data_IF_199438720246
#
_entry.id   IF_199438720246
#
_cell.length_a   1.000
_cell.length_b   1.000
_cell.length_c   1.000
_cell.angle_alpha   90.00
_cell.angle_beta   90.00
_cell.angle_gamma   90.00
#
_symmetry.space_group_name_H-M   'P 1'
#
loop_
_entity.id
_entity.type
_entity.pdbx_description
1 polymer ?
#
# COMPACT_ATOMS: atom_id res chain seq x y z
N UNK A 1 -33.83 8.26 -22.04
CA UNK A 1 -34.52 6.82 -21.27
C UNK A 1 -33.78 6.53 -19.72
N UNK A 2 -34.19 7.49 -18.70
CA UNK A 2 -33.86 7.28 -17.18
C UNK A 2 -34.43 6.94 -16.58
N UNK A 3 -34.88 5.43 -16.00
CA UNK A 3 -35.39 4.83 -14.78
C UNK A 3 -34.61 3.71 -14.55
N UNK A 4 -33.62 4.39 -13.12
CA UNK A 4 -33.10 3.64 -12.11
C UNK A 4 -33.73 4.01 -10.86
N UNK A 5 -34.25 3.49 -10.70
CA UNK A 5 -35.32 3.13 -9.13
C UNK A 5 -35.49 2.19 -8.70
N UNK A 6 -34.55 1.75 -7.74
CA UNK A 6 -35.21 0.94 -6.38
C UNK A 6 -35.88 -0.13 -6.42
N UNK A 7 -35.12 -1.33 -6.19
CA UNK A 7 -35.37 -2.51 -5.43
C UNK A 7 -34.37 -3.17 -4.58
N UNK A 8 -34.26 -2.85 -3.83
CA UNK A 8 -33.53 -3.96 -2.84
C UNK A 8 -34.14 -3.70 -1.81
N UNK A 9 -34.86 -4.92 -1.58
CA UNK A 9 -36.15 -4.49 -0.10
C UNK A 9 -35.67 -4.83 1.05
N UNK A 10 -36.06 -3.90 2.19
CA UNK A 10 -36.27 -3.62 3.19
C UNK A 10 -36.61 -4.88 3.72
N UNK A 11 -36.09 -6.16 4.23
CA UNK A 11 -36.40 -6.79 5.12
C UNK A 11 -36.33 -5.76 6.49
N UNK A 12 -37.24 -5.70 6.60
CA UNK A 12 -37.90 -4.72 8.48
C UNK A 12 -37.56 -5.60 9.76
N UNK A 13 -36.39 -5.64 9.97
CA UNK A 13 -36.01 -6.31 11.25
C UNK A 13 -36.16 -5.16 12.05
N UNK A 14 -37.45 -4.86 12.78
CA UNK A 14 -37.97 -3.95 13.89
C UNK A 14 -37.87 -5.34 14.77
N UNK A 15 -37.13 -5.74 15.67
CA UNK A 15 -37.10 -5.84 16.82
C UNK A 15 -35.56 -5.47 17.84
N UNK A 16 -36.09 -5.29 18.81
CA UNK A 16 -34.85 -5.05 20.04
C UNK A 16 -33.59 -3.84 20.00
N UNK A 17 -34.09 -2.37 20.66
CA UNK A 17 -33.35 -1.69 21.54
C UNK A 17 -31.94 -1.34 21.62
N UNK A 18 -31.38 -0.50 20.83
CA UNK A 18 -30.29 0.02 21.31
C UNK A 18 -28.86 -0.83 22.18
N UNK A 19 -28.62 -1.61 21.25
CA UNK A 19 -27.38 -2.26 21.76
C UNK A 19 -26.27 -1.21 20.77
N UNK A 20 -25.13 -0.20 21.48
CA UNK A 20 -24.44 0.53 20.93
C UNK A 20 -23.43 0.06 19.99
N UNK A 21 -22.92 1.42 19.19
CA UNK A 21 -22.07 1.43 17.78
C UNK A 21 -21.48 -0.36 17.87
N UNK A 22 -21.72 -0.73 16.83
CA UNK A 22 -21.18 -2.36 16.43
C UNK A 22 -20.46 -2.06 15.25
N UNK A 23 -18.50 -2.48 15.42
CA UNK A 23 -17.47 -1.66 14.55
C UNK A 23 -17.23 -2.61 13.75
N UNK A 24 -17.12 -3.70 14.08
CA UNK A 24 -17.24 -4.80 12.74
C UNK A 24 -18.27 -4.31 11.18
N UNK A 25 -19.46 -4.43 12.13
CA UNK A 25 -20.44 -4.27 11.15
C UNK A 25 -20.71 -3.05 10.41
N UNK A 26 -20.20 -2.01 11.34
CA UNK A 26 -20.39 -0.51 10.52
C UNK A 26 -18.97 -0.97 9.44
N UNK A 27 -17.87 -1.10 10.09
CA UNK A 27 -16.95 -1.15 8.93
C UNK A 27 -17.33 -2.25 7.86
N UNK A 28 -17.76 -3.39 7.84
CA UNK A 28 -17.94 -4.56 6.82
C UNK A 28 -19.48 -3.34 5.90
N UNK A 29 -20.20 -2.51 6.10
CA UNK A 29 -21.21 -2.12 5.56
C UNK A 29 -20.47 -0.82 4.53
N UNK A 30 -19.20 -0.44 5.24
CA UNK A 30 -18.61 0.70 4.71
C UNK A 30 -17.12 0.19 3.67
N UNK A 31 -16.66 -1.13 3.40
CA UNK A 31 -16.52 -1.71 2.78
C UNK A 31 -16.93 -2.07 1.53
N UNK A 32 -18.00 -2.43 1.49
CA UNK A 32 -18.84 -3.13 0.68
C UNK A 32 -19.82 -1.73 -0.22
N UNK A 33 -20.29 -0.32 0.75
CA UNK A 33 -20.41 0.46 -0.59
C UNK A 33 -19.33 1.01 -0.83
N UNK A 34 -17.81 1.14 -0.22
CA UNK A 34 -16.54 1.55 -0.83
C UNK A 34 -16.55 0.79 -2.28
N UNK A 35 -16.90 -0.69 -2.52
CA UNK A 35 -16.87 -1.87 -3.35
C UNK A 35 -17.64 -1.51 -4.71
N UNK A 36 -18.87 -1.07 -4.16
CA UNK A 36 -19.97 -0.88 -5.09
C UNK A 36 -19.79 0.72 -5.55
N UNK A 37 -18.88 1.62 -4.85
CA UNK A 37 -18.74 3.13 -5.64
C UNK A 37 -17.63 3.21 -6.53
N UNK A 38 -16.74 1.76 -6.31
CA UNK A 38 -15.07 1.52 -6.63
C UNK A 38 -16.08 1.61 -8.35
N UNK A 39 -15.59 2.83 -9.59
CA UNK A 39 -15.75 2.47 -11.02
C UNK A 39 -14.17 3.03 -11.29
N UNK A 40 -14.08 1.76 -12.03
CA UNK A 40 -12.51 1.51 -12.73
C UNK A 40 -12.39 2.54 -13.50
N UNK A 41 -11.31 3.49 -13.35
CA UNK A 41 -10.65 4.72 -14.32
C UNK A 41 -10.62 4.47 -15.81
N UNK A 42 -10.48 3.51 -16.59
CA UNK A 42 -9.91 2.91 -17.34
C UNK A 42 -10.61 1.68 -17.97
N UNK A 43 -10.78 1.58 -19.22
CA UNK A 43 -11.34 0.71 -19.43
C UNK A 43 -10.63 -0.84 -19.40
N UNK A 44 -11.45 -2.10 -19.02
CA UNK A 44 -10.57 -3.02 -19.17
C UNK A 44 -9.62 -3.61 -20.46
N UNK A 45 -10.28 -3.17 -21.67
CA UNK A 45 -9.59 -3.38 -22.69
C UNK A 45 -8.01 -2.57 -22.76
N UNK A 46 -8.13 -1.51 -22.75
CA UNK A 46 -6.77 -0.69 -22.66
C UNK A 46 -5.67 -1.16 -21.26
N UNK A 47 -6.16 -1.87 -19.92
CA UNK A 47 -5.89 -2.39 -19.17
C UNK A 47 -5.48 -3.77 -19.53
N UNK A 48 -6.06 -4.39 -20.47
CA UNK A 48 -5.23 -5.50 -21.08
C UNK A 48 -4.06 -5.69 -21.78
N UNK A 49 -4.40 -4.74 -22.62
CA UNK A 49 -3.00 -4.20 -23.43
C UNK A 49 -1.62 -3.50 -22.92
N UNK A 50 -2.41 -2.70 -21.66
CA UNK A 50 -1.11 -2.31 -20.69
C UNK A 50 -0.25 -3.82 -20.66
N UNK A 51 -0.84 -4.68 -19.56
CA UNK A 51 -0.77 -6.49 -19.35
C UNK A 51 0.60 -6.94 -20.67
N UNK A 52 -0.02 -6.71 -21.76
CA UNK A 52 -0.04 -7.57 -22.98
C UNK A 52 1.93 -6.86 -23.07
N UNK A 53 2.18 -5.01 -23.63
CA UNK A 53 3.20 -4.60 -23.85
C UNK A 53 4.13 -4.60 -22.33
N UNK A 54 3.91 -4.45 -21.20
CA UNK A 54 4.46 -5.00 -20.37
C UNK A 54 5.08 -6.54 -20.11
N UNK A 55 4.43 -7.37 -21.05
CA UNK A 55 5.06 -8.30 -20.76
C UNK A 55 6.14 -8.60 -21.87
N UNK A 56 6.01 -7.80 -22.80
CA UNK A 56 6.45 -7.92 -24.10
C UNK A 56 7.89 -6.97 -23.22
N UNK A 57 8.58 -6.82 -22.59
CA UNK A 57 9.64 -6.16 -21.66
C UNK A 57 9.29 -4.02 -21.90
N UNK A 58 8.60 -3.66 -22.00
CA UNK A 58 8.31 -2.23 -22.63
C UNK A 58 8.23 -1.50 -21.06
N UNK A 59 9.03 -0.34 -21.17
CA UNK A 59 8.99 0.38 -19.96
C UNK A 59 7.78 1.27 -19.50
N UNK A 60 6.90 1.38 -18.52
CA UNK A 60 5.82 1.70 -17.83
C UNK A 60 5.77 3.51 -18.68
N UNK A 61 6.84 3.80 -18.97
CA UNK A 61 6.92 5.05 -19.42
C UNK A 61 6.69 5.20 -20.95
N UNK A 62 7.55 4.15 -21.81
CA UNK A 62 7.05 3.95 -23.08
C UNK A 62 5.66 3.41 -23.36
N UNK A 63 5.38 2.41 -22.56
CA UNK A 63 3.78 2.05 -22.46
C UNK A 63 2.55 3.28 -22.65
N UNK A 64 3.06 4.32 -21.60
CA UNK A 64 2.19 5.46 -21.15
C UNK A 64 2.25 6.38 -22.79
N UNK A 65 3.71 6.47 -23.23
CA UNK A 65 3.68 7.42 -24.46
C UNK A 65 3.19 6.31 -25.88
N UNK A 66 3.10 5.49 -26.01
CA UNK A 66 2.22 4.34 -26.70
C UNK A 66 0.83 4.41 -26.45
N UNK A 67 0.13 4.50 -25.78
CA UNK A 67 -0.97 4.19 -25.16
C UNK A 67 -1.82 5.75 -25.88
N UNK A 68 -0.61 6.63 -25.66
CA UNK A 68 -1.49 8.53 -25.85
C UNK A 68 -1.28 8.43 -27.09
N UNK A 69 0.09 7.94 -28.37
CA UNK A 69 -0.19 8.06 -29.16
C UNK A 69 -0.43 7.07 -30.56
N UNK A 70 -0.87 5.73 -30.10
CA UNK A 70 -2.21 4.89 -31.21
C UNK A 70 -3.39 4.97 -30.90
N UNK A 71 -3.92 5.46 -29.16
CA UNK A 71 -5.16 5.56 -28.83
C UNK A 71 -5.70 6.52 -28.66
N UNK A 72 -4.53 8.07 -27.89
CA UNK A 72 -5.33 9.39 -27.48
C UNK A 72 -5.66 8.82 -25.92
N UNK A 73 -5.08 7.91 -25.78
CA UNK A 73 -5.43 7.23 -23.82
C UNK A 73 -4.56 7.82 -23.62
N UNK A 74 -4.60 8.54 -22.18
CA UNK A 74 -3.49 9.14 -20.94
C UNK A 74 -3.46 8.62 -19.75
N UNK A 75 -2.63 7.60 -19.80
CA UNK A 75 -2.26 6.95 -18.47
C UNK A 75 -1.35 7.82 -17.86
N UNK A 76 -0.81 8.12 -16.76
CA UNK A 76 0.49 8.44 -16.01
C UNK A 76 0.91 6.84 -15.85
N UNK A 77 2.18 7.14 -15.99
CA UNK A 77 3.39 5.78 -15.64
C UNK A 77 3.22 5.49 -14.54
N UNK A 78 3.23 6.11 -13.50
CA UNK A 78 2.90 6.26 -11.96
C UNK A 78 1.79 5.28 -11.58
N UNK A 79 0.77 5.37 -12.28
CA UNK A 79 -0.30 4.21 -11.91
C UNK A 79 -0.17 3.21 -12.51
N UNK A 80 0.98 2.81 -13.56
CA UNK A 80 1.14 1.28 -13.87
C UNK A 80 2.66 0.95 -12.76
N UNK A 81 3.09 1.80 -12.94
CA UNK A 81 4.08 1.19 -11.69
C UNK A 81 3.70 0.40 -10.30
N UNK A 82 2.39 1.96 -10.12
CA UNK A 82 1.52 1.18 -8.39
C UNK A 82 1.05 -0.18 -8.65
N UNK A 83 0.30 -0.87 -9.73
CA UNK A 83 -0.37 -1.60 -10.73
C UNK A 83 0.88 -2.87 -10.56
N UNK A 84 2.49 -2.55 -11.11
CA UNK A 84 3.20 -3.59 -11.09
C UNK A 84 3.52 -3.77 -9.38
N UNK A 85 3.77 -2.31 -8.73
CA UNK A 85 3.93 -2.74 -7.44
C UNK A 85 2.80 -3.16 -6.01
N UNK A 86 1.70 -3.36 -6.66
CA UNK A 86 0.21 -4.09 -6.03
C UNK A 86 0.04 -5.87 -6.90
N UNK A 87 0.85 -5.96 -7.87
CA UNK A 87 0.98 -7.49 -8.24
C UNK A 87 2.29 -7.89 -7.36
N UNK A 88 3.45 -7.44 -7.64
CA UNK A 88 4.12 -7.92 -7.12
C UNK A 88 4.25 -8.09 -5.16
N UNK A 89 3.56 -7.59 -4.92
CA UNK A 89 3.12 -8.10 -3.17
C UNK A 89 1.91 -9.04 -2.94
N UNK A 90 1.02 -9.02 -4.52
CA UNK A 90 0.29 -10.29 -4.45
C UNK A 90 1.02 -11.94 -5.04
N UNK A 91 2.68 -11.93 -4.94
CA UNK A 91 3.35 -12.70 -5.47
C UNK A 91 3.29 -13.04 -7.13
N UNK A 92 3.18 -11.99 -7.73
CA UNK A 92 3.45 -11.66 -9.01
C UNK A 92 5.35 -12.08 -9.38
N UNK A 93 5.29 -11.82 -10.52
CA UNK A 93 6.92 -11.89 -10.79
C UNK A 93 6.82 -10.10 -12.19
N UNK A 94 7.24 -8.99 -11.20
CA UNK A 94 7.34 -7.35 -11.62
C UNK A 94 8.53 -7.41 -12.18
N UNK A 95 9.64 -8.21 -12.42
CA UNK A 95 10.85 -8.12 -12.80
C UNK A 95 11.36 -8.18 -14.25
N UNK A 96 10.09 -8.20 -15.19
CA UNK A 96 10.25 -8.15 -16.45
C UNK A 96 10.81 -6.40 -17.18
N UNK A 97 9.91 -5.58 -16.51
CA UNK A 97 9.34 -4.64 -17.28
C UNK A 97 9.91 -3.32 -16.49
N UNK A 98 10.13 -3.94 -15.08
CA UNK A 98 11.19 -2.45 -14.76
C UNK A 98 12.52 -2.26 -14.63
N UNK A 99 13.16 -1.15 -14.79
CA UNK A 99 14.47 -0.28 -15.37
C UNK A 99 15.67 -1.34 -14.40
N UNK A 100 14.67 -1.43 -13.00
CA UNK A 100 15.93 -2.01 -11.74
C UNK A 100 15.10 -3.43 -11.85
N UNK A 101 16.37 -4.22 -12.12
CA UNK A 101 15.68 -5.44 -11.92
C UNK A 101 16.54 -6.52 -10.85
N UNK A 102 17.42 -5.28 -10.19
CA UNK A 102 18.45 -6.04 -8.84
C UNK A 102 17.17 -5.54 -7.38
N UNK A 103 17.31 -6.51 -6.30
CA UNK A 103 16.36 -6.29 -5.59
C UNK A 103 17.92 -5.40 -5.04
N UNK A 104 17.32 -4.47 -4.05
CA UNK A 104 18.05 -3.34 -3.01
C UNK A 104 18.88 -4.05 -1.87
N UNK A 105 19.80 -4.68 -1.46
CA UNK A 105 20.48 -5.30 -0.99
C UNK A 105 20.23 -4.39 0.41
N UNK A 106 20.08 -5.16 1.56
CA UNK A 106 19.75 -4.07 3.14
C UNK A 106 21.30 -3.04 3.08
N UNK A 107 21.02 -2.14 3.94
CA UNK A 107 22.06 -1.26 3.74
C UNK A 107 22.41 -1.80 5.14
N UNK A 108 24.23 -2.58 5.34
CA UNK A 108 24.29 -2.54 6.87
C UNK A 108 24.43 -1.52 7.35
N UNK A 109 24.46 -1.25 8.61
CA UNK A 109 24.68 -0.03 9.56
C UNK A 109 25.77 0.72 9.35
N UNK A 110 26.34 2.12 9.52
CA UNK A 110 27.43 2.60 9.22
C UNK A 110 28.04 2.42 10.62
N UNK A 111 29.50 1.97 10.50
CA UNK A 111 30.18 1.83 11.43
C UNK A 111 29.96 3.27 12.20
N UNK A 112 30.05 3.51 13.87
CA UNK A 112 29.73 4.14 14.61
C UNK A 112 31.04 4.76 15.04
N UNK A 113 31.09 6.43 14.51
CA UNK A 113 31.85 7.08 14.70
C UNK A 113 32.47 7.60 15.78
N UNK A 114 31.53 7.67 16.94
CA UNK A 114 31.47 8.11 18.04
C UNK A 114 32.42 7.80 18.93
N UNK A 115 32.77 6.57 18.45
CA UNK A 115 33.98 6.08 19.78
C UNK A 115 33.01 5.55 21.20
N UNK A 116 34.14 4.92 21.60
CA UNK A 116 33.80 4.66 23.34
C UNK A 116 33.98 5.76 24.18
N UNK A 117 33.98 5.89 25.22
CA UNK A 117 33.65 6.82 25.76
C UNK A 117 35.34 6.53 26.76
N UNK A 118 36.07 6.78 27.30
CA UNK A 118 37.19 6.70 27.73
C UNK A 118 37.38 6.86 29.40
N UNK A 119 37.66 5.88 30.31
CA UNK A 119 37.27 5.42 31.52
C UNK A 119 35.47 5.61 31.91
N UNK A 120 35.10 4.83 30.84
CA UNK A 120 33.71 4.48 31.21
C UNK A 120 33.67 3.62 32.06
N UNK A 121 32.86 3.85 33.47
CA UNK A 121 32.97 3.54 34.78
C UNK A 121 31.43 2.25 34.57
N UNK A 122 31.74 1.33 35.02
CA UNK A 122 30.39 0.37 34.73
C UNK A 122 29.34 0.80 35.60
N UNK A 123 28.12 0.29 35.56
CA UNK A 123 26.81 0.96 36.49
C UNK A 123 27.34 -0.22 37.53
N UNK A 124 27.75 -1.18 37.84
CA UNK A 124 27.97 -2.39 38.86
C UNK A 124 28.91 -1.50 39.50
N UNK A 125 29.75 -0.45 39.35
CA UNK A 125 30.80 -0.07 39.87
C UNK A 125 30.65 1.04 40.73
N UNK A 126 28.72 1.38 41.07
CA UNK A 126 28.17 2.62 41.02
C UNK A 126 28.65 2.73 42.57
N UNK A 127 28.60 3.12 43.66
CA UNK A 127 28.80 3.11 45.21
C UNK A 127 27.40 2.95 45.87
N UNK A 128 26.98 1.74 46.69
CA UNK A 128 25.81 1.56 47.01
C UNK A 128 25.05 3.31 47.37
N UNK A 129 25.08 3.70 48.22
CA UNK A 129 24.56 4.77 48.64
C UNK A 129 23.86 5.70 47.45
N UNK A 130 24.03 5.85 46.08
CA UNK A 130 23.33 6.00 45.06
C UNK A 130 22.40 5.28 44.35
N UNK A 131 22.59 3.74 44.66
CA UNK A 131 21.51 2.99 44.52
C UNK A 131 20.29 3.51 45.35
N UNK A 132 20.65 3.45 47.06
CA UNK A 132 20.02 3.93 48.07
C UNK A 132 19.33 5.40 48.11
N UNK A 133 19.91 6.00 46.81
CA UNK A 133 19.40 7.40 46.48
C UNK A 133 19.33 8.27 47.36
N UNK A 134 20.58 8.34 48.37
CA UNK A 134 20.47 8.75 49.64
C UNK A 134 21.43 10.29 49.71
N UNK A 135 22.00 10.53 48.20
CA UNK A 135 22.56 12.10 47.36
C UNK A 135 22.54 11.85 45.87
N UNK A 136 21.71 13.16 46.22
CA UNK A 136 21.76 13.73 44.44
C UNK A 136 23.35 13.54 43.70
#
# INVERSE_FOLDING_TARGET
>A
MILFALRFCLSNNYHSVALGYRPRQAHRLAIARRQDKARPRINGSVWREVQALLGQEWSPEQVSGRLKMEQGVRISHEWIYQSIHADKHSGGDPRRSLRCRKERGKRYGSHDRRGIIPERVSMDERPAIVNAKRRF
#
